data_IF_094808143887
#
_entry.id   IF_094808143887
#
_cell.length_a   1.000
_cell.length_b   1.000
_cell.length_c   1.000
_cell.angle_alpha   90.00
_cell.angle_beta   90.00
_cell.angle_gamma   90.00
#
_symmetry.space_group_name_H-M   'P 1'
#
loop_
_entity.id
_entity.type
_entity.pdbx_description
1 polymer ?
#
# COMPACT_ATOMS: atom_id res chain seq x y z
N UNK A 1 -7.60 -9.94 -39.53
CA UNK A 1 -7.60 -9.97 -38.46
C UNK A 1 -8.33 -10.54 -37.98
N UNK A 2 -7.91 -11.83 -36.91
CA UNK A 2 -8.18 -12.94 -36.44
C UNK A 2 -9.96 -12.92 -36.07
N UNK A 3 -11.07 -13.61 -36.89
CA UNK A 3 -12.05 -13.76 -36.42
C UNK A 3 -12.55 -14.19 -35.25
N UNK A 4 -13.01 -13.15 -34.59
CA UNK A 4 -13.45 -13.90 -32.78
C UNK A 4 -14.79 -13.77 -32.78
N UNK A 5 -15.48 -14.98 -33.00
CA UNK A 5 -16.35 -15.75 -32.36
C UNK A 5 -17.30 -15.07 -31.30
N UNK A 6 -18.77 -14.68 -31.51
CA UNK A 6 -18.97 -14.45 -30.14
C UNK A 6 -19.30 -15.44 -28.75
N UNK A 7 -18.99 -14.95 -27.73
CA UNK A 7 -18.74 -15.08 -26.62
C UNK A 7 -20.36 -16.41 -26.22
N UNK A 8 -20.86 -15.68 -26.54
CA UNK A 8 -22.22 -16.36 -25.64
C UNK A 8 -22.99 -17.21 -26.79
N UNK A 9 -22.50 -17.84 -28.00
CA UNK A 9 -22.62 -18.65 -29.11
C UNK A 9 -21.97 -20.28 -28.81
N UNK A 10 -21.06 -19.82 -27.48
CA UNK A 10 -19.31 -20.92 -27.63
C UNK A 10 -19.35 -21.38 -25.87
N UNK A 11 -20.35 -20.88 -25.30
CA UNK A 11 -20.40 -21.90 -23.67
C UNK A 11 -21.18 -22.73 -24.14
N UNK A 12 -20.54 -23.50 -23.13
CA UNK A 12 -20.34 -24.95 -22.60
C UNK A 12 -22.00 -25.02 -21.39
N UNK A 13 -22.71 -25.85 -21.89
CA UNK A 13 -23.88 -26.08 -20.48
C UNK A 13 -23.62 -27.34 -20.50
N UNK A 14 -23.76 -27.72 -19.35
CA UNK A 14 -23.99 -28.91 -18.84
C UNK A 14 -24.81 -28.88 -17.76
N UNK A 15 -26.50 -29.99 -18.11
CA UNK A 15 -27.21 -29.87 -17.49
C UNK A 15 -27.89 -28.18 -17.27
N UNK A 16 -28.29 -27.36 -15.78
CA UNK A 16 -28.75 -25.82 -15.31
C UNK A 16 -27.45 -25.47 -15.24
N UNK A 17 -25.74 -25.62 -15.35
CA UNK A 17 -25.08 -24.83 -14.99
C UNK A 17 -24.10 -24.70 -16.63
N UNK A 18 -23.66 -23.67 -16.47
CA UNK A 18 -23.34 -22.60 -17.39
C UNK A 18 -21.48 -23.13 -17.03
N UNK A 19 -20.96 -24.25 -17.58
CA UNK A 19 -19.82 -24.58 -17.40
C UNK A 19 -18.78 -23.10 -18.54
N UNK A 20 -17.99 -22.94 -17.79
CA UNK A 20 -16.88 -21.90 -18.35
C UNK A 20 -15.85 -22.73 -19.10
N UNK A 21 -15.79 -22.44 -20.31
CA UNK A 21 -15.39 -23.49 -21.27
C UNK A 21 -13.34 -24.18 -20.55
N UNK A 22 -13.40 -24.89 -21.69
CA UNK A 22 -11.79 -25.75 -20.94
C UNK A 22 -10.98 -24.71 -21.01
N UNK A 23 -11.25 -23.55 -22.07
CA UNK A 23 -9.99 -22.10 -22.50
C UNK A 23 -10.09 -21.38 -21.27
N UNK A 24 -11.12 -21.12 -20.40
CA UNK A 24 -10.76 -20.52 -19.49
C UNK A 24 -9.90 -21.39 -18.21
N UNK A 25 -8.52 -21.08 -18.00
CA UNK A 25 -7.63 -21.05 -17.14
C UNK A 25 -7.91 -22.27 -15.53
N UNK A 26 -8.86 -22.03 -14.98
CA UNK A 26 -9.39 -22.19 -14.00
C UNK A 26 -11.17 -23.19 -13.95
N UNK A 27 -10.77 -23.93 -13.32
CA UNK A 27 -12.49 -24.66 -12.69
C UNK A 27 -13.28 -23.47 -12.51
N UNK A 28 -14.67 -24.03 -11.85
CA UNK A 28 -15.23 -23.29 -10.82
C UNK A 28 -15.08 -23.10 -9.59
N UNK A 29 -14.44 -23.81 -9.12
CA UNK A 29 -13.94 -24.24 -7.59
C UNK A 29 -12.58 -23.69 -7.12
N UNK A 30 -11.85 -23.70 -8.06
CA UNK A 30 -10.64 -22.57 -8.32
C UNK A 30 -10.52 -21.11 -8.20
N UNK A 31 -10.53 -20.67 -7.35
CA UNK A 31 -10.54 -18.92 -7.30
C UNK A 31 -9.17 -18.77 -7.77
N UNK A 32 -8.93 -17.65 -9.09
CA UNK A 32 -7.79 -16.97 -9.38
C UNK A 32 -7.09 -16.54 -8.28
N UNK A 33 -5.99 -17.47 -8.07
CA UNK A 33 -5.15 -16.95 -6.99
C UNK A 33 -5.13 -15.85 -6.66
N UNK A 34 -6.09 -15.93 -5.84
CA UNK A 34 -5.73 -14.28 -4.94
C UNK A 34 -5.08 -14.04 -3.68
N UNK A 35 -3.86 -15.12 -4.21
CA UNK A 35 -2.28 -14.20 -3.89
C UNK A 35 -2.27 -12.76 -3.88
N UNK A 36 -2.06 -12.32 -2.48
CA UNK A 36 -2.21 -10.19 -2.69
C UNK A 36 -0.85 -10.32 -3.02
N UNK A 37 -0.76 -9.44 -4.25
CA UNK A 37 0.27 -8.84 -5.22
C UNK A 37 0.39 -7.71 -4.32
N UNK A 38 1.31 -7.39 -3.63
CA UNK A 38 1.66 -6.05 -3.00
C UNK A 38 1.59 -5.20 -3.42
N UNK A 39 0.43 -4.34 -3.88
CA UNK A 39 0.32 -2.76 -4.51
C UNK A 39 0.62 -1.67 -4.11
N UNK A 40 1.44 -1.87 -4.88
CA UNK A 40 3.24 -0.47 -4.02
C UNK A 40 2.13 0.81 -3.33
N UNK A 41 1.22 1.32 -4.06
CA UNK A 41 0.46 2.38 -3.73
C UNK A 41 -0.18 2.23 -2.31
N UNK A 42 -0.48 1.22 -1.36
CA UNK A 42 -1.48 0.88 -0.80
C UNK A 42 0.05 1.05 0.40
N UNK A 43 0.88 0.16 0.15
CA UNK A 43 2.31 0.84 1.34
C UNK A 43 2.65 1.60 0.90
N UNK A 44 2.74 2.62 0.45
CA UNK A 44 3.06 3.85 -0.18
C UNK A 44 1.83 4.85 0.72
N UNK A 45 1.19 4.91 0.73
CA UNK A 45 -0.54 5.55 1.06
C UNK A 45 -0.63 5.12 2.60
N UNK A 46 -0.28 3.76 2.86
CA UNK A 46 -0.62 3.10 4.05
C UNK A 46 0.99 4.00 5.09
N UNK A 47 1.98 3.92 4.60
CA UNK A 47 3.52 4.57 5.32
C UNK A 47 2.73 5.79 5.38
N UNK A 48 2.49 6.40 4.74
CA UNK A 48 1.74 7.95 4.71
C UNK A 48 1.12 8.61 5.60
N UNK A 49 -0.25 7.82 5.88
CA UNK A 49 -1.30 8.38 6.50
C UNK A 49 -0.85 7.49 8.45
N UNK A 50 -0.37 6.49 8.65
CA UNK A 50 0.45 5.66 9.33
C UNK A 50 1.63 7.35 10.32
N UNK A 51 2.54 6.95 9.39
CA UNK A 51 3.08 8.78 9.84
C UNK A 51 2.31 9.81 10.49
N UNK A 52 1.60 10.39 9.79
CA UNK A 52 0.78 11.61 9.66
C UNK A 52 0.15 11.35 11.19
N UNK A 53 -0.89 10.51 11.05
CA UNK A 53 -1.19 9.82 12.56
C UNK A 53 -0.76 9.26 13.83
N UNK A 54 0.48 8.63 13.68
CA UNK A 54 1.47 8.73 14.98
C UNK A 54 1.86 9.94 15.27
N UNK A 55 2.21 10.58 14.10
CA UNK A 55 3.36 11.97 14.57
C UNK A 55 2.38 12.81 15.35
N UNK A 56 1.11 13.21 15.08
CA UNK A 56 -0.09 13.85 15.95
C UNK A 56 -0.60 13.58 16.85
N UNK A 57 -0.71 12.03 17.02
CA UNK A 57 -1.16 11.26 18.41
C UNK A 57 0.53 11.65 19.53
N UNK A 58 1.75 11.62 18.82
CA UNK A 58 2.84 12.10 19.57
C UNK A 58 3.03 13.62 20.01
N UNK A 59 2.28 14.71 19.30
CA UNK A 59 2.71 15.35 19.40
C UNK A 59 1.37 16.18 20.64
N UNK A 60 0.14 15.26 20.74
CA UNK A 60 -0.61 15.38 21.89
C UNK A 60 0.00 14.64 22.81
N UNK A 61 1.00 13.59 22.94
CA UNK A 61 1.09 13.13 24.36
C UNK A 61 2.27 13.64 25.05
N UNK A 62 3.06 14.07 23.87
CA UNK A 62 4.19 15.15 24.54
C UNK A 62 4.06 16.73 24.67
N UNK A 63 3.11 17.46 24.45
CA UNK A 63 2.24 18.90 24.33
C UNK A 63 3.38 19.76 25.10
N UNK A 64 3.66 19.12 26.74
CA UNK A 64 4.62 19.78 27.26
C UNK A 64 6.44 19.48 27.31
N UNK A 65 6.49 18.82 26.27
CA UNK A 65 8.21 18.93 26.29
C UNK A 65 8.40 19.70 25.16
N UNK A 66 9.75 19.65 24.64
CA UNK A 66 10.14 20.38 23.59
C UNK A 66 10.17 19.89 22.13
N UNK A 67 10.05 20.47 21.56
CA UNK A 67 10.16 20.67 19.81
C UNK A 67 10.97 19.32 19.35
N UNK A 68 12.08 19.16 19.96
CA UNK A 68 13.15 18.03 19.78
C UNK A 68 12.45 16.69 19.98
N UNK A 69 11.74 16.41 21.18
CA UNK A 69 11.65 15.19 21.79
C UNK A 69 10.41 14.96 20.87
N UNK A 70 9.36 15.75 20.02
CA UNK A 70 8.65 15.07 19.69
C UNK A 70 9.29 14.76 18.24
N UNK A 71 9.71 16.10 17.66
CA UNK A 71 10.51 15.16 16.45
C UNK A 71 11.52 14.29 15.95
N UNK A 72 12.10 13.57 17.34
CA UNK A 72 12.82 12.59 17.54
C UNK A 72 12.04 11.50 17.66
N UNK A 73 10.93 11.39 18.42
CA UNK A 73 9.98 10.39 18.49
C UNK A 73 9.29 10.32 17.00
N UNK A 74 8.77 10.66 16.43
CA UNK A 74 8.28 11.03 15.38
C UNK A 74 9.54 10.21 13.89
N UNK A 75 10.40 10.95 14.27
CA UNK A 75 11.77 10.55 13.22
C UNK A 75 12.03 8.42 13.51
N UNK A 76 12.31 8.45 14.77
CA UNK A 76 11.86 6.82 15.29
C UNK A 76 10.55 6.21 14.72
N UNK A 77 9.66 6.98 14.37
CA UNK A 77 8.14 5.92 13.48
C UNK A 77 8.56 6.00 12.66
N UNK A 78 8.90 7.47 12.09
CA UNK A 78 9.29 7.25 10.56
C UNK A 78 10.10 5.82 10.19
N UNK A 79 11.00 5.83 10.64
CA UNK A 79 12.28 4.48 10.84
C UNK A 79 11.41 3.11 10.81
N UNK A 80 10.34 3.09 12.05
CA UNK A 80 10.05 1.74 11.99
C UNK A 80 8.86 1.68 10.81
N UNK A 81 8.06 2.75 10.08
CA UNK A 81 6.74 2.33 9.74
C UNK A 81 7.92 1.87 8.16
N UNK A 82 8.69 2.67 8.05
CA UNK A 82 9.69 2.72 6.82
C UNK A 82 10.03 0.99 6.64
N UNK A 83 10.92 0.72 7.94
CA UNK A 83 11.22 -0.92 7.84
C UNK A 83 10.02 -1.94 7.41
N UNK A 84 8.69 -1.01 8.13
CA UNK A 84 7.57 -2.41 7.94
C UNK A 84 7.41 -2.29 6.80
N UNK A 85 7.19 -1.26 6.22
CA UNK A 85 7.02 -0.63 5.03
C UNK A 85 7.64 -2.01 3.77
N UNK A 86 9.33 -1.63 4.59
CA UNK A 86 9.75 -2.12 3.25
C UNK A 86 9.89 -3.59 3.28
N UNK A 87 9.45 -4.14 4.46
CA UNK A 87 10.17 -5.74 4.62
C UNK A 87 8.16 -6.35 3.78
N UNK A 88 7.83 -5.71 4.16
CA UNK A 88 5.67 -6.31 3.33
C UNK A 88 5.68 -6.00 1.95
N UNK A 89 5.97 -4.70 1.44
CA UNK A 89 5.85 -4.64 -0.02
C UNK A 89 6.22 -3.51 -0.81
N UNK A 90 7.14 -3.08 -0.21
CA UNK A 90 7.94 -1.53 -1.11
C UNK A 90 9.44 -2.51 -1.30
N UNK A 91 9.75 -3.66 -0.86
CA UNK A 91 10.87 -4.62 -1.70
C UNK A 91 11.05 -4.52 -2.93
N UNK A 92 9.92 -5.31 -3.50
CA UNK A 92 9.77 -5.95 -4.79
C UNK A 92 8.93 -4.91 -5.73
N UNK A 93 8.88 -3.55 -5.48
CA UNK A 93 8.18 -2.57 -5.95
C UNK A 93 9.55 -2.10 -6.93
N UNK A 94 8.91 -1.27 -7.78
CA UNK A 94 9.47 -0.38 -9.35
C UNK A 94 10.32 0.82 -8.20
N UNK A 95 11.16 1.16 -8.69
CA UNK A 95 12.40 2.24 -8.04
C UNK A 95 11.02 3.04 -8.25
N UNK A 96 10.49 3.77 -9.11
CA UNK A 96 9.59 5.08 -8.54
C UNK A 96 8.85 4.97 -7.37
N UNK A 97 8.10 4.18 -7.01
CA UNK A 97 7.59 3.74 -5.69
C UNK A 97 8.34 3.58 -4.65
N UNK A 98 9.65 3.16 -4.79
CA UNK A 98 11.01 3.53 -3.70
C UNK A 98 11.45 4.51 -3.40
N UNK A 99 11.25 5.15 -4.53
CA UNK A 99 11.67 6.76 -4.08
C UNK A 99 10.61 7.95 -3.55
N UNK A 100 9.41 7.28 -4.02
CA UNK A 100 7.89 8.26 -3.96
C UNK A 100 8.40 7.79 -2.54
N UNK A 101 7.99 7.02 -1.80
CA UNK A 101 7.84 6.90 -0.37
C UNK A 101 9.39 7.23 0.65
N UNK A 102 9.84 7.17 0.12
CA UNK A 102 11.24 7.77 0.85
C UNK A 102 11.58 9.24 1.26
N UNK A 103 10.61 9.53 -0.30
CA UNK A 103 10.38 11.51 -0.39
C UNK A 103 9.46 12.20 0.79
N UNK A 104 8.10 10.71 0.43
CA UNK A 104 7.18 11.07 1.30
C UNK A 104 7.29 11.20 2.89
N UNK A 105 8.06 10.15 3.15
CA UNK A 105 8.38 10.27 4.43
C UNK A 105 9.38 11.46 4.89
N UNK A 106 10.34 11.42 4.25
CA UNK A 106 11.24 13.08 4.79
C UNK A 106 10.44 13.72 4.24
N UNK A 107 9.19 13.96 3.82
CA UNK A 107 8.58 15.40 3.23
C UNK A 107 7.83 15.20 4.77
N UNK A 108 7.22 14.34 5.66
CA UNK A 108 6.29 14.61 6.64
C UNK A 108 7.11 14.75 7.83
N UNK A 109 8.36 14.14 7.85
CA UNK A 109 9.39 14.43 8.93
C UNK A 109 9.47 15.70 8.78
N UNK A 110 10.06 16.67 7.75
CA UNK A 110 10.18 17.97 7.40
C UNK A 110 9.20 18.94 8.04
N UNK A 111 8.04 18.32 7.93
CA UNK A 111 6.14 19.15 8.34
C UNK A 111 6.35 19.77 9.59
N UNK A 112 6.56 17.48 10.47
CA UNK A 112 6.90 18.07 11.68
C UNK A 112 7.67 18.60 11.98
N UNK A 113 8.89 18.76 11.62
CA UNK A 113 10.61 19.53 12.00
C UNK A 113 9.64 20.95 12.06
N UNK A 114 9.65 21.60 10.92
CA UNK A 114 8.58 22.99 10.57
C UNK A 114 7.58 22.94 11.72
N UNK A 115 6.47 22.30 12.18
CA UNK A 115 5.89 22.75 13.42
C UNK A 115 6.82 22.96 14.73
N UNK A 116 7.39 21.96 14.93
CA UNK A 116 7.75 21.41 16.19
C UNK A 116 8.92 22.68 16.56
N UNK A 117 9.62 23.38 15.28
CA UNK A 117 10.54 24.50 15.79
C UNK A 117 9.85 25.55 15.18
N UNK A 118 8.68 25.88 15.04
CA UNK A 118 8.14 27.12 15.18
C UNK A 118 7.24 27.67 16.08
N UNK A 119 7.10 26.62 17.34
CA UNK A 119 6.30 27.22 18.57
C UNK A 119 7.45 27.10 19.32
#
# INVERSE_FOLDING_TARGET
MPEYKDPREEDIVYGDRRISRPDNSLPDWEMPDTAYRPVPIVWFTGAFFLHLIVSAVLAIVVLSKSGTVWFALSALAAGGIAKWTWDRGMKDAGAGWKIATILMLAFNLLFVAAIAFSV
#
